data_IF_140368931215
#
_entry.id   IF_140368931215
#
_cell.length_a   1.000
_cell.length_b   1.000
_cell.length_c   1.000
_cell.angle_alpha   90.00
_cell.angle_beta   90.00
_cell.angle_gamma   90.00
#
_symmetry.space_group_name_H-M   'P 1'
#
loop_
_entity.id
_entity.type
_entity.pdbx_description
1 polymer ?
#
# COMPACT_ATOMS: atom_id res chain seq x y z
N UNK A 1 -3.38 -17.33 -15.16
CA UNK A 1 -2.75 -16.26 -15.57
C UNK A 1 -1.45 -16.44 -14.73
N UNK A 2 -0.57 -16.89 -15.59
CA UNK A 2 1.17 -16.64 -14.87
C UNK A 2 1.34 -15.19 -14.65
N UNK A 3 1.17 -14.73 -13.02
CA UNK A 3 2.40 -13.62 -12.85
C UNK A 3 2.87 -13.46 -12.70
N UNK A 4 3.45 -12.90 -13.98
CA UNK A 4 4.75 -11.78 -14.02
C UNK A 4 5.39 -11.11 -13.28
N UNK A 5 6.34 -11.37 -12.94
CA UNK A 5 7.55 -10.35 -11.97
C UNK A 5 7.32 -9.35 -12.58
N UNK A 6 6.71 -8.35 -13.57
CA UNK A 6 6.46 -7.08 -14.16
C UNK A 6 4.95 -6.50 -13.43
N UNK A 7 3.82 -7.64 -12.85
CA UNK A 7 2.87 -7.04 -12.14
C UNK A 7 3.05 -7.16 -10.44
N UNK A 8 4.03 -8.30 -10.02
CA UNK A 8 4.04 -8.28 -8.58
C UNK A 8 5.61 -6.93 -8.41
N UNK A 9 5.88 -6.26 -9.28
CA UNK A 9 6.58 -4.49 -8.92
C UNK A 9 5.17 -3.88 -9.22
N UNK A 10 4.15 -3.59 -10.53
CA UNK A 10 3.48 -2.67 -10.08
C UNK A 10 2.76 -2.83 -8.95
N UNK A 11 2.08 -3.63 -8.29
CA UNK A 11 1.84 -4.11 -7.02
C UNK A 11 1.97 -3.65 -5.89
N UNK A 12 3.92 -3.58 -5.56
CA UNK A 12 4.49 -2.74 -5.03
C UNK A 12 4.47 -1.72 -5.02
N UNK A 13 4.95 -1.13 -5.89
CA UNK A 13 4.75 0.10 -6.53
C UNK A 13 3.61 1.10 -6.16
N UNK A 14 2.38 0.17 -6.74
CA UNK A 14 1.29 1.57 -6.05
C UNK A 14 0.95 1.01 -4.35
N UNK A 15 1.08 -0.11 -3.67
CA UNK A 15 1.53 -0.04 -2.13
C UNK A 15 2.29 0.85 -1.89
N UNK A 16 3.56 0.86 -2.63
CA UNK A 16 4.53 2.10 -1.80
C UNK A 16 3.63 4.02 -2.09
N UNK A 17 3.12 3.74 -3.06
CA UNK A 17 2.62 4.76 -3.64
C UNK A 17 1.55 5.54 -2.56
N UNK A 18 0.68 4.14 -2.56
CA UNK A 18 -0.31 4.53 -1.48
C UNK A 18 -0.39 4.68 -0.39
N UNK A 19 1.25 4.18 0.86
CA UNK A 19 1.65 4.87 1.88
C UNK A 19 2.19 6.31 1.70
N UNK A 20 2.84 6.59 0.61
CA UNK A 20 3.15 7.55 0.55
C UNK A 20 2.30 9.04 0.42
N UNK A 21 1.12 8.59 -0.21
CA UNK A 21 -0.24 9.56 -0.44
C UNK A 21 -0.88 9.83 1.26
N UNK A 22 -1.11 8.89 1.76
CA UNK A 22 -1.51 8.76 2.88
C UNK A 22 -1.30 9.24 4.18
N UNK A 23 0.35 8.91 3.87
CA UNK A 23 1.08 9.56 5.22
C UNK A 23 1.59 11.35 4.82
N UNK A 24 1.43 11.93 3.53
CA UNK A 24 0.82 13.30 3.50
C UNK A 24 -0.49 13.77 3.72
N UNK A 25 -1.68 12.97 3.57
CA UNK A 25 -2.67 13.40 4.15
C UNK A 25 -3.03 13.12 5.35
N UNK A 26 -2.23 12.27 5.97
CA UNK A 26 -1.79 12.39 8.11
C UNK A 26 -1.78 13.93 8.29
N UNK A 27 -0.60 13.95 7.60
CA UNK A 27 0.19 15.67 8.23
C UNK A 27 0.12 16.60 7.78
N UNK A 28 -1.23 16.48 6.40
CA UNK A 28 -2.16 17.67 6.43
C UNK A 28 -3.51 17.72 7.18
N UNK A 29 -3.67 16.79 7.50
CA UNK A 29 -4.74 16.48 8.67
C UNK A 29 -4.46 17.47 10.07
N UNK A 30 -3.33 16.56 10.86
CA UNK A 30 -3.07 17.24 11.51
C UNK A 30 -2.55 18.85 11.33
N UNK A 31 -2.06 19.18 10.20
CA UNK A 31 -2.09 21.11 9.95
C UNK A 31 -3.17 21.75 9.86
N UNK A 32 -4.28 20.96 9.97
CA UNK A 32 -5.64 21.89 9.72
C UNK A 32 -6.26 21.90 11.16
N UNK A 33 -6.42 23.13 11.59
CA UNK A 33 -7.20 23.57 12.82
C UNK A 33 -8.58 24.15 12.69
N UNK A 34 -9.88 23.63 13.64
CA UNK A 34 -11.30 24.44 13.76
C UNK A 34 -12.30 23.92 13.22
N UNK A 35 -11.88 22.39 12.28
CA UNK A 35 -12.78 21.88 12.02
C UNK A 35 -13.78 20.90 12.92
N UNK A 36 -14.81 20.64 11.92
CA UNK A 36 -15.98 19.91 13.21
C UNK A 36 -15.10 18.49 13.62
N UNK A 37 -15.41 17.88 14.98
CA UNK A 37 -15.04 16.81 14.96
C UNK A 37 -14.96 15.30 13.79
N UNK A 38 -16.13 15.25 13.17
CA UNK A 38 -16.72 14.18 12.19
C UNK A 38 -15.76 14.62 10.53
N UNK A 39 -15.59 15.52 10.74
CA UNK A 39 -14.20 16.13 9.50
C UNK A 39 -12.73 14.80 9.85
N UNK A 40 -12.19 15.26 11.10
CA UNK A 40 -11.27 14.38 11.58
C UNK A 40 -11.31 12.60 11.44
N UNK A 41 -12.72 12.32 12.04
CA UNK A 41 -12.86 10.92 11.91
C UNK A 41 -13.16 10.33 10.84
N UNK A 42 -13.87 10.84 9.85
CA UNK A 42 -13.92 10.44 8.35
C UNK A 42 -12.67 10.10 7.96
N UNK A 43 -11.84 11.34 7.98
CA UNK A 43 -10.53 10.93 7.37
C UNK A 43 -9.24 10.04 7.90
N UNK A 44 -9.68 10.19 9.65
CA UNK A 44 -8.61 8.96 9.68
C UNK A 44 -9.07 7.52 9.70
N UNK A 45 -10.18 7.49 9.26
CA UNK A 45 -10.55 6.14 9.27
C UNK A 45 -10.68 5.95 7.62
N UNK A 46 -10.30 6.53 6.81
CA UNK A 46 -10.14 6.52 5.61
C UNK A 46 -8.71 6.36 5.14
N UNK A 47 -7.89 6.79 6.00
CA UNK A 47 -6.43 6.57 5.62
C UNK A 47 -6.33 5.64 6.55
N UNK A 48 -6.67 4.82 7.55
CA UNK A 48 -6.82 3.46 8.51
C UNK A 48 -6.92 2.15 7.30
N UNK A 49 -8.20 2.71 7.01
CA UNK A 49 -8.38 1.72 5.98
C UNK A 49 -7.41 1.17 4.23
N UNK A 50 -6.79 2.47 3.91
CA UNK A 50 -6.16 2.40 2.79
C UNK A 50 -4.63 1.79 3.44
N UNK A 51 -4.44 1.99 4.44
CA UNK A 51 -2.95 1.66 4.54
C UNK A 51 -2.89 0.11 4.99
N UNK A 52 -3.93 -0.17 5.45
CA UNK A 52 -4.12 -1.77 5.65
C UNK A 52 -4.00 -2.26 4.06
N UNK A 53 -5.28 -2.08 3.65
CA UNK A 53 -5.08 -2.50 2.00
C UNK A 53 -3.77 -2.55 1.68
N UNK A 54 -3.17 -1.29 1.56
CA UNK A 54 -1.46 -0.90 0.86
C UNK A 54 -0.89 -2.16 1.83
N UNK A 55 -0.89 -2.44 3.15
CA UNK A 55 0.23 -3.53 3.81
C UNK A 55 -0.60 -5.20 3.09
N UNK A 56 -1.60 -4.97 2.66
CA UNK A 56 -2.00 -6.92 2.35
C UNK A 56 -1.68 -6.54 0.56
N UNK A 57 -1.65 -5.56 -0.09
CA UNK A 57 -1.52 -5.98 -1.48
C UNK A 57 0.26 -5.74 -1.16
N UNK A 58 1.04 -5.58 -0.43
CA UNK A 58 2.52 -5.17 -0.22
C UNK A 58 2.47 -6.39 -0.35
N UNK A 59 2.28 -7.50 1.10
CA UNK A 59 2.61 -8.57 1.58
C UNK A 59 1.85 -9.85 0.69
N UNK A 60 1.44 -9.32 -0.30
CA UNK A 60 0.97 -10.38 -1.03
C UNK A 60 1.88 -10.26 -2.74
N UNK A 61 2.51 -8.76 -3.23
CA UNK A 61 3.21 -8.62 -4.00
C UNK A 61 4.56 -9.18 -3.23
N UNK A 62 5.25 -8.84 -1.98
CA UNK A 62 6.51 -9.48 -1.62
C UNK A 62 6.30 -11.13 -1.69
N UNK A 63 5.30 -11.71 -1.11
CA UNK A 63 5.38 -13.17 -1.49
C UNK A 63 5.40 -13.72 -2.68
N UNK A 64 4.90 -12.93 -3.55
CA UNK A 64 4.24 -13.36 -5.45
C UNK A 64 5.54 -13.11 -5.91
N UNK A 65 6.77 -12.29 -5.38
CA UNK A 65 7.95 -11.49 -5.98
C UNK A 65 8.91 -12.75 -5.42
N UNK A 66 8.78 -13.54 -4.14
CA UNK A 66 9.79 -14.76 -3.52
C UNK A 66 9.29 -15.65 -3.89
N UNK A 67 8.01 -16.41 -4.53
CA UNK A 67 7.80 -17.19 -4.97
C UNK A 67 8.37 -17.30 -6.62
N UNK A 68 8.56 -16.48 -7.33
CA UNK A 68 8.67 -16.39 -8.42
C UNK A 68 10.38 -16.42 -8.54
N UNK A 69 10.64 -15.73 -7.55
CA UNK A 69 12.42 -15.58 -7.72
C UNK A 69 12.98 -17.28 -7.22
N UNK A 70 11.93 -17.92 -6.56
CA UNK A 70 12.38 -19.71 -6.46
C UNK A 70 12.61 -20.10 -7.27
N UNK A 71 11.24 -20.11 -8.11
CA UNK A 71 11.22 -20.79 -9.79
C UNK A 71 12.12 -20.46 -10.64
N UNK A 72 12.58 -19.12 -10.48
CA UNK A 72 13.82 -19.03 -11.63
C UNK A 72 15.14 -19.72 -10.90
N UNK A 73 15.55 -20.01 -9.72
CA UNK A 73 16.30 -20.03 -9.15
C UNK A 73 16.74 -21.88 -9.04
N UNK A 74 15.48 -22.75 -9.52
CA UNK A 74 15.06 -23.73 -9.62
C UNK A 74 15.74 -24.20 -10.69
N UNK A 75 15.58 -23.78 -12.24
CA UNK A 75 15.72 -23.44 -13.83
C UNK A 75 17.42 -23.29 -14.13
N UNK A 76 17.93 -22.66 -13.04
CA UNK A 76 19.65 -22.34 -13.24
C UNK A 76 20.04 -23.86 -12.92
#
# INVERSE_FOLDING_TARGET
>A
MKLERKHALILLAIAAWNVVTYLRFIKALMDTEGRPTGYYVAHTILVIVNLLIAALLGTWGVRAYKASKASQNAQV
#
